data_IF_633981248240
#
_entry.id   IF_633981248240
#
_cell.length_a   1.000
_cell.length_b   1.000
_cell.length_c   1.000
_cell.angle_alpha   90.00
_cell.angle_beta   90.00
_cell.angle_gamma   90.00
#
_symmetry.space_group_name_H-M   'P 1'
#
loop_
_entity.id
_entity.type
_entity.pdbx_description
1 polymer ?
#
# COMPACT_ATOMS: atom_id res chain seq x y z
N UNK A 1 13.33 10.42 15.98
CA UNK A 1 12.17 10.52 14.76
C UNK A 1 12.73 10.29 13.36
N UNK A 2 11.93 9.51 12.76
CA UNK A 2 12.61 9.23 11.51
C UNK A 2 12.11 10.74 10.43
N UNK A 3 12.81 11.50 9.80
CA UNK A 3 12.43 12.51 9.07
C UNK A 3 11.86 12.19 7.87
N UNK A 4 10.61 12.71 7.60
CA UNK A 4 10.18 12.42 6.73
C UNK A 4 11.34 13.75 5.45
N UNK A 5 11.55 13.30 4.30
CA UNK A 5 12.41 13.56 3.11
C UNK A 5 11.74 14.65 2.16
N UNK A 6 10.66 13.83 1.86
CA UNK A 6 9.93 14.05 0.54
C UNK A 6 8.81 13.74 1.00
N UNK A 7 7.02 14.24 0.47
CA UNK A 7 6.08 13.74 0.52
C UNK A 7 5.42 14.15 -0.50
N UNK A 8 4.06 13.47 -1.42
CA UNK A 8 3.42 13.94 -1.86
C UNK A 8 2.04 13.24 -1.06
N UNK A 9 1.11 14.28 -1.22
CA UNK A 9 0.18 14.69 -0.30
C UNK A 9 -1.38 13.79 -0.75
N UNK A 10 -2.05 13.64 -0.16
CA UNK A 10 -3.03 13.06 -0.85
C UNK A 10 -4.08 13.79 -1.77
N UNK A 11 -4.41 13.75 -3.01
CA UNK A 11 -5.58 14.51 -3.91
C UNK A 11 -6.31 13.28 -4.05
N UNK A 12 -7.13 14.13 -4.74
CA UNK A 12 -8.88 13.15 -5.04
C UNK A 12 -8.37 12.69 -6.55
N UNK A 13 -7.57 13.28 -6.91
CA UNK A 13 -7.13 13.02 -8.32
C UNK A 13 -6.37 11.29 -8.48
N UNK A 14 -5.71 11.35 -7.69
CA UNK A 14 -4.62 9.99 -7.55
C UNK A 14 -5.25 9.13 -6.16
N UNK A 15 -6.29 9.44 -5.40
CA UNK A 15 -6.30 9.04 -4.43
C UNK A 15 -5.79 7.97 -3.31
N UNK A 16 -4.24 8.30 -3.09
CA UNK A 16 -3.50 8.22 -2.58
C UNK A 16 -2.25 9.05 -2.34
N UNK A 17 -1.96 8.93 -0.84
CA UNK A 17 -0.51 9.91 -0.58
C UNK A 17 0.63 9.11 -0.49
N UNK A 18 2.23 9.43 -0.78
CA UNK A 18 3.01 9.10 -0.54
C UNK A 18 3.99 9.37 0.31
N UNK A 19 5.00 9.11 1.05
CA UNK A 19 6.17 10.10 2.16
C UNK A 19 7.39 8.91 1.30
N UNK A 20 8.54 9.86 1.46
CA UNK A 20 10.02 9.49 1.48
C UNK A 20 10.23 9.43 2.22
N UNK A 21 11.02 8.40 3.44
CA UNK A 21 11.77 8.31 4.74
C UNK A 21 13.28 8.01 4.45
N UNK A 22 14.27 8.71 6.13
CA UNK A 22 14.87 7.97 5.53
C UNK A 22 15.20 6.71 6.59
N UNK A 23 15.57 5.58 6.09
CA UNK A 23 15.58 4.05 6.56
C UNK A 23 15.93 3.75 7.89
N UNK A 24 15.22 3.82 9.18
CA UNK A 24 16.07 3.66 10.29
C UNK A 24 16.96 2.10 10.20
N UNK A 25 16.61 1.75 9.25
CA UNK A 25 17.43 0.46 9.34
C UNK A 25 19.09 0.25 8.44
N UNK A 26 19.14 1.00 8.32
CA UNK A 26 20.72 1.79 6.69
C UNK A 26 20.73 3.14 6.86
N UNK A 27 21.51 3.80 7.28
CA UNK A 27 21.35 5.02 6.72
C UNK A 27 22.01 5.65 5.37
N UNK A 28 22.16 5.01 4.35
CA UNK A 28 22.44 5.56 3.10
C UNK A 28 20.99 5.07 2.27
N UNK A 29 19.49 4.68 2.83
CA UNK A 29 18.42 3.80 1.74
C UNK A 29 17.67 4.77 2.48
N UNK A 30 16.42 4.80 1.94
CA UNK A 30 14.97 5.48 1.93
C UNK A 30 14.11 4.33 1.98
N UNK A 31 12.70 4.34 2.79
CA UNK A 31 11.79 3.84 2.34
C UNK A 31 10.56 4.71 1.86
N UNK A 32 10.08 4.08 0.85
CA UNK A 32 8.80 5.06 0.11
C UNK A 32 7.48 4.10 0.68
N UNK A 33 6.82 4.73 1.00
CA UNK A 33 5.52 4.40 2.04
C UNK A 33 4.41 5.28 1.30
N UNK A 34 3.46 4.04 0.68
CA UNK A 34 2.05 5.09 -0.06
C UNK A 34 0.84 4.25 0.79
N UNK A 35 -0.04 5.08 0.85
CA UNK A 35 -1.47 4.88 1.59
C UNK A 35 -2.75 5.56 0.90
N UNK A 36 -3.66 4.56 0.91
CA UNK A 36 -4.62 5.31 -0.34
C UNK A 36 -5.55 4.46 -0.36
N UNK A 37 -6.52 4.67 -1.36
CA UNK A 37 -7.79 3.96 -1.93
C UNK A 37 -7.49 2.32 -1.91
N UNK A 38 -7.74 1.03 -1.45
CA UNK A 38 -7.51 0.05 -1.38
C UNK A 38 -6.77 -0.72 -3.24
N UNK A 39 -8.29 -0.42 -4.32
CA UNK A 39 -7.72 -0.87 -5.28
C UNK A 39 -6.92 -0.19 -6.35
N UNK A 40 -6.49 1.34 -5.50
CA UNK A 40 -5.66 2.40 -6.55
C UNK A 40 -4.14 1.65 -6.07
N UNK A 41 -4.57 1.59 -4.81
CA UNK A 41 -2.31 0.97 -4.37
C UNK A 41 -2.44 -0.42 -4.89
N UNK A 42 -3.61 -1.12 -4.77
CA UNK A 42 -3.37 -2.47 -4.53
C UNK A 42 -2.88 -3.07 -6.41
N UNK A 43 -3.33 -1.71 -6.89
CA UNK A 43 -3.46 -1.90 -9.02
C UNK A 43 -1.71 -1.64 -9.02
N UNK A 44 -0.79 -1.01 -8.21
CA UNK A 44 0.52 -0.63 -8.58
C UNK A 44 1.56 -1.66 -7.34
N UNK A 45 1.16 -2.91 -7.15
CA UNK A 45 1.71 -3.65 -6.32
C UNK A 45 2.17 -4.65 -7.35
N UNK A 46 3.39 -5.33 -6.77
CA UNK A 46 3.94 -6.41 -7.77
C UNK A 46 3.88 -7.51 -6.68
N UNK A 47 4.39 -7.15 -5.48
CA UNK A 47 4.73 -8.15 -4.20
C UNK A 47 3.34 -8.01 -3.39
N UNK A 48 3.04 -8.78 -2.37
CA UNK A 48 2.46 -8.86 -1.64
C UNK A 48 3.31 -9.67 0.10
N UNK A 49 3.27 -8.76 1.18
CA UNK A 49 3.82 -9.38 2.38
C UNK A 49 2.62 -10.49 3.20
N UNK A 50 2.96 -11.77 3.08
CA UNK A 50 2.21 -12.49 3.73
C UNK A 50 2.46 -12.81 5.38
N UNK A 51 2.01 -13.72 5.54
CA UNK A 51 2.15 -14.08 7.28
C UNK A 51 3.91 -14.20 7.46
N UNK A 52 4.01 -14.24 8.75
CA UNK A 52 5.57 -13.67 9.02
C UNK A 52 6.22 -13.27 8.37
N UNK A 53 5.89 -12.59 7.38
CA UNK A 53 6.97 -11.53 6.50
C UNK A 53 7.46 -11.87 4.97
N UNK A 54 6.74 -12.85 5.19
CA UNK A 54 7.21 -13.80 3.61
C UNK A 54 7.09 -12.70 2.55
N UNK A 55 7.42 -12.22 1.70
CA UNK A 55 7.06 -11.94 0.22
C UNK A 55 7.01 -12.92 -0.65
N UNK A 56 5.84 -12.61 -1.69
CA UNK A 56 6.00 -13.49 -2.27
C UNK A 56 5.15 -12.63 -4.06
N UNK A 57 4.89 -13.02 -4.65
CA UNK A 57 4.62 -12.43 -6.27
C UNK A 57 3.04 -11.83 -5.73
N UNK A 58 2.77 -11.26 -6.41
CA UNK A 58 0.91 -10.70 -6.76
C UNK A 58 0.84 -10.57 -8.25
N UNK A 59 0.87 -11.84 -8.18
CA UNK A 59 -0.21 -12.32 -10.02
C UNK A 59 -1.64 -11.61 -9.83
N UNK A 60 -2.09 -11.90 -11.24
CA UNK A 60 -3.32 -11.05 -11.55
C UNK A 60 -4.68 -12.11 -11.18
N UNK A 61 -4.53 -13.22 -10.46
CA UNK A 61 -5.74 -13.90 -9.75
C UNK A 61 -5.63 -13.36 -8.64
N UNK A 62 -4.19 -13.71 -7.72
CA UNK A 62 -4.43 -13.23 -6.28
C UNK A 62 -4.70 -11.87 -5.73
N UNK A 63 -4.75 -10.63 -7.04
CA UNK A 63 -4.52 -9.12 -7.28
C UNK A 63 -6.63 -9.55 -6.93
N UNK A 64 -7.12 -10.28 -8.31
CA UNK A 64 -8.66 -10.39 -8.32
C UNK A 64 -9.21 -11.19 -6.96
N UNK A 65 -8.75 -11.82 -6.40
CA UNK A 65 -8.97 -12.72 -5.21
C UNK A 65 -8.75 -11.29 -3.98
N UNK A 66 -8.11 -10.82 -3.75
CA UNK A 66 -7.76 -9.78 -3.14
C UNK A 66 -8.98 -8.68 -3.30
N UNK A 67 -9.11 -8.19 -4.70
CA UNK A 67 -10.13 -7.46 -4.92
C UNK A 67 -11.54 -7.45 -4.99
N UNK A 68 -12.11 -8.88 -4.94
CA UNK A 68 -13.39 -9.20 -4.99
C UNK A 68 -13.94 -9.83 -3.75
N UNK A 69 -12.68 -10.47 -3.07
CA UNK A 69 -12.91 -10.92 -1.47
C UNK A 69 -12.83 -10.57 0.24
N UNK A 70 -11.85 -9.27 -0.12
CA UNK A 70 -11.30 -8.82 0.86
C UNK A 70 -11.80 -7.07 0.77
N UNK A 71 -11.60 -6.47 -0.62
CA UNK A 71 -11.74 -4.92 -0.76
C UNK A 71 -13.41 -4.78 -0.89
N UNK A 72 -13.89 -5.54 -1.63
CA UNK A 72 -15.56 -5.62 -2.16
C UNK A 72 -16.33 -5.73 -0.63
N UNK A 73 -15.93 -7.07 0.51
CA UNK A 73 -16.55 -7.59 1.46
C UNK A 73 -16.27 -6.41 2.70
N UNK A 74 -15.09 -5.61 2.47
CA UNK A 74 -15.12 -4.95 3.50
C UNK A 74 -16.08 -3.56 3.35
N UNK A 75 -16.06 -3.35 1.86
CA UNK A 75 -16.95 -1.92 1.04
C UNK A 75 -18.31 -2.46 1.42
N UNK A 76 -18.98 -3.72 1.92
CA UNK A 76 -20.34 -4.04 2.18
C UNK A 76 -20.57 -4.12 3.52
N UNK A 77 -19.51 -4.43 4.30
CA UNK A 77 -19.54 -3.70 5.93
C UNK A 77 -19.46 -2.34 5.97
N UNK A 78 -19.51 -1.51 4.87
CA UNK A 78 -19.42 0.02 4.85
C UNK A 78 -18.11 0.74 5.62
N UNK A 79 -16.83 -0.27 5.54
CA UNK A 79 -15.70 -0.05 6.35
C UNK A 79 -14.88 0.77 5.14
N UNK A 80 -14.56 1.95 5.72
CA UNK A 80 -13.42 2.38 4.80
C UNK A 80 -11.85 1.90 4.76
N UNK A 81 -12.00 0.84 3.78
CA UNK A 81 -10.30 0.14 3.06
C UNK A 81 -9.77 0.94 2.67
N UNK A 82 -8.50 1.28 3.48
CA UNK A 82 -7.29 1.35 2.98
C UNK A 82 -5.83 0.25 2.43
N UNK A 83 -5.14 0.93 2.02
CA UNK A 83 -3.90 -0.27 1.44
C UNK A 83 -2.54 0.50 1.83
N UNK A 84 -1.76 -0.23 2.09
CA UNK A 84 -0.54 0.24 2.30
C UNK A 84 0.63 -0.71 1.46
N UNK A 85 1.40 0.04 0.74
CA UNK A 85 2.39 -0.35 0.33
C UNK A 85 4.03 0.43 0.46
#
# INVERSE_FOLDING_TARGET
MNKEVFGIPFSSKRKRMTTLTRSPFSKDKYIVCTKGASEIVLEKCTKLIGEGGVVADLDDDKRAEIRNKVISNFADQAYRALTIA
#
